data_IF_626339752258
#
_entry.id   IF_626339752258
#
_cell.length_a   1.000
_cell.length_b   1.000
_cell.length_c   1.000
_cell.angle_alpha   90.00
_cell.angle_beta   90.00
_cell.angle_gamma   90.00
#
_symmetry.space_group_name_H-M   'P 1'
#
loop_
_entity.id
_entity.type
_entity.pdbx_description
1 polymer ?
#
# COMPACT_ATOMS: atom_id res chain seq x y z
N UNK A 1 -22.63 -14.49 -56.54
CA UNK A 1 -21.73 -14.91 -55.25
C UNK A 1 -20.83 -14.70 -55.19
N UNK A 2 -20.01 -13.90 -54.85
CA UNK A 2 -19.54 -13.18 -53.39
C UNK A 2 -18.81 -14.16 -52.60
N UNK A 3 -17.26 -13.75 -52.83
CA UNK A 3 -16.49 -14.64 -51.80
C UNK A 3 -16.41 -14.96 -50.15
N UNK A 4 -16.01 -15.47 -49.59
CA UNK A 4 -14.56 -15.15 -49.79
C UNK A 4 -13.51 -15.91 -48.93
N UNK A 5 -12.20 -16.05 -49.12
CA UNK A 5 -10.72 -16.84 -48.80
C UNK A 5 -10.88 -16.80 -47.11
N UNK A 6 -10.66 -17.70 -45.80
CA UNK A 6 -9.30 -17.50 -45.80
C UNK A 6 -8.94 -18.63 -44.95
N UNK A 7 -7.16 -19.32 -44.73
CA UNK A 7 -6.59 -20.34 -44.64
C UNK A 7 -6.55 -20.28 -43.41
N UNK A 8 -6.57 -22.12 -42.69
CA UNK A 8 -6.52 -22.35 -41.68
C UNK A 8 -5.45 -23.25 -41.78
N UNK A 9 -4.65 -22.99 -41.50
CA UNK A 9 -3.04 -24.09 -41.01
C UNK A 9 -3.18 -24.39 -39.82
N UNK A 10 -2.86 -25.69 -40.21
CA UNK A 10 -3.22 -26.87 -39.14
C UNK A 10 -1.65 -27.47 -38.28
N UNK A 11 -1.30 -27.05 -37.22
CA UNK A 11 -0.33 -27.92 -36.14
C UNK A 11 -0.83 -27.70 -34.79
N UNK A 12 -1.38 -28.53 -33.98
CA UNK A 12 -0.81 -29.95 -33.59
C UNK A 12 0.03 -29.88 -32.75
N UNK A 13 -0.51 -30.11 -31.28
CA UNK A 13 -0.20 -30.99 -30.21
C UNK A 13 -0.41 -31.02 -29.14
N UNK A 14 -1.26 -32.16 -28.64
CA UNK A 14 -1.92 -32.05 -27.65
C UNK A 14 -1.29 -32.03 -26.39
N UNK A 15 -1.74 -31.60 -24.87
CA UNK A 15 -1.23 -32.04 -24.18
C UNK A 15 -2.02 -32.57 -22.95
N UNK A 16 -2.93 -33.37 -22.50
CA UNK A 16 -3.45 -33.76 -21.11
C UNK A 16 -4.91 -32.80 -20.15
N UNK A 17 -5.52 -33.11 -20.28
CA UNK A 17 -6.97 -32.74 -20.07
C UNK A 17 -6.67 -34.44 -18.94
N UNK A 18 -7.10 -33.80 -17.34
CA UNK A 18 -7.38 -34.78 -16.62
C UNK A 18 -8.55 -34.16 -15.72
N UNK A 19 -10.13 -34.59 -16.20
CA UNK A 19 -11.21 -33.69 -14.80
C UNK A 19 -11.36 -34.61 -13.86
N UNK A 20 -10.94 -34.83 -12.97
CA UNK A 20 -11.36 -35.09 -11.78
C UNK A 20 -12.06 -33.68 -10.59
N UNK A 21 -12.68 -33.48 -11.38
CA UNK A 21 -13.94 -32.74 -10.45
C UNK A 21 -14.92 -33.32 -10.09
N UNK A 22 -15.46 -33.86 -9.21
CA UNK A 22 -16.17 -34.34 -7.79
C UNK A 22 -16.24 -34.67 -6.68
N UNK A 23 -16.97 -33.66 -5.79
CA UNK A 23 -17.42 -34.28 -4.54
C UNK A 23 -16.54 -34.39 -3.28
N UNK A 24 -16.02 -33.26 -2.89
CA UNK A 24 -16.46 -33.73 -0.88
C UNK A 24 -16.16 -32.32 -0.66
N UNK A 25 -17.24 -32.17 0.62
CA UNK A 25 -17.03 -30.78 1.27
C UNK A 25 -17.29 -31.59 2.63
N UNK A 26 -17.17 -30.84 3.56
CA UNK A 26 -16.80 -30.61 5.05
C UNK A 26 -15.97 -31.16 5.70
N UNK A 27 -15.21 -30.30 6.76
CA UNK A 27 -14.35 -30.76 8.18
C UNK A 27 -13.17 -30.05 7.55
N UNK A 28 -13.12 -28.79 8.74
CA UNK A 28 -12.13 -27.78 8.54
C UNK A 28 -13.18 -26.86 9.89
N UNK A 29 -13.96 -27.05 10.77
CA UNK A 29 -14.04 -26.44 12.05
C UNK A 29 -13.65 -27.06 13.31
N UNK A 30 -12.52 -27.01 13.36
CA UNK A 30 -12.04 -27.29 15.17
C UNK A 30 -10.61 -26.66 15.33
N UNK A 31 -10.42 -25.42 15.55
CA UNK A 31 -8.78 -25.35 15.88
C UNK A 31 -9.45 -24.66 17.50
N UNK A 32 -8.89 -25.54 18.65
CA UNK A 32 -9.17 -25.28 20.11
C UNK A 32 -7.57 -24.09 19.82
N UNK A 33 -8.03 -23.03 20.44
CA UNK A 33 -7.25 -21.88 20.57
C UNK A 33 -7.32 -21.85 22.27
N UNK A 34 -6.82 -23.03 23.02
CA UNK A 34 -6.40 -22.65 24.49
C UNK A 34 -5.10 -21.69 24.16
N UNK A 35 -5.13 -20.45 24.99
CA UNK A 35 -4.70 -19.78 26.02
C UNK A 35 -3.00 -19.38 25.57
N UNK A 36 -3.12 -18.56 24.41
CA UNK A 36 -1.70 -17.62 24.36
C UNK A 36 -1.80 -16.52 23.22
N UNK A 37 -1.84 -15.24 23.95
CA UNK A 37 -2.21 -14.00 23.59
C UNK A 37 -0.55 -13.82 22.93
N UNK A 38 -0.26 -13.90 21.87
CA UNK A 38 1.28 -14.16 21.00
C UNK A 38 0.59 -12.54 20.47
N UNK A 39 1.04 -11.31 20.41
CA UNK A 39 0.71 -10.29 19.77
C UNK A 39 1.65 -10.61 18.42
N UNK A 40 0.80 -9.75 17.38
CA UNK A 40 1.56 -10.18 16.33
C UNK A 40 2.69 -9.24 16.35
N UNK A 41 4.21 -9.69 16.31
CA UNK A 41 5.42 -9.02 16.45
C UNK A 41 5.43 -7.90 15.26
N UNK A 42 4.89 -7.47 14.59
CA UNK A 42 4.70 -6.51 13.54
C UNK A 42 3.32 -5.36 13.63
N UNK A 43 3.32 -5.54 14.84
CA UNK A 43 1.85 -4.32 14.95
C UNK A 43 2.69 -3.02 14.48
N UNK A 44 2.34 -1.77 14.19
CA UNK A 44 2.89 -0.47 14.41
C UNK A 44 1.61 0.38 13.76
N UNK A 45 2.29 2.25 13.90
CA UNK A 45 1.71 2.88 13.70
C UNK A 45 2.06 3.26 12.10
N UNK A 46 0.76 3.51 11.48
CA UNK A 46 1.00 4.46 10.22
C UNK A 46 0.38 6.06 10.11
N UNK A 47 1.32 6.88 9.96
CA UNK A 47 0.72 8.20 9.46
C UNK A 47 0.00 7.97 8.32
N UNK A 48 -1.77 8.33 8.26
CA UNK A 48 -2.19 8.48 7.29
C UNK A 48 -1.95 9.68 6.20
N UNK A 49 -2.19 9.32 4.88
CA UNK A 49 -1.50 10.81 4.00
C UNK A 49 -2.78 10.61 2.83
N UNK A 50 -2.86 11.51 2.03
CA UNK A 50 -3.67 11.56 0.94
C UNK A 50 -2.97 11.22 -0.64
N UNK A 51 -2.91 10.61 -1.30
CA UNK A 51 -2.18 10.48 -2.82
C UNK A 51 -2.80 11.66 -3.50
N UNK A 52 -2.05 12.08 -4.43
CA UNK A 52 -2.69 13.41 -5.13
C UNK A 52 -3.63 13.11 -5.96
N UNK A 53 -4.29 11.82 -6.11
CA UNK A 53 -5.34 11.07 -6.83
C UNK A 53 -6.85 10.80 -5.58
N UNK A 54 -6.14 11.80 -4.22
CA UNK A 54 -7.21 11.65 -2.98
C UNK A 54 -7.34 10.45 -2.50
N UNK A 55 -6.96 9.31 -3.04
CA UNK A 55 -7.23 7.82 -1.94
C UNK A 55 -6.33 8.01 -0.71
N UNK A 56 -6.47 7.34 0.17
CA UNK A 56 -6.04 7.44 1.67
C UNK A 56 -4.31 6.57 1.25
N UNK A 57 -3.17 7.12 1.88
CA UNK A 57 -2.16 6.05 1.57
C UNK A 57 -1.77 5.61 3.27
N UNK A 58 -0.79 5.11 3.52
CA UNK A 58 0.08 5.01 4.60
C UNK A 58 1.29 5.09 4.68
N UNK A 59 1.70 5.87 5.68
CA UNK A 59 3.50 6.44 5.72
C UNK A 59 4.15 5.69 7.08
N UNK A 60 5.11 5.10 7.33
CA UNK A 60 5.71 3.75 8.02
C UNK A 60 7.30 4.41 7.51
N UNK A 61 8.59 4.85 8.71
CA UNK A 61 9.71 4.81 8.53
C UNK A 61 10.10 5.57 6.88
N UNK A 62 9.69 6.50 6.49
CA UNK A 62 9.54 6.94 5.12
C UNK A 62 9.40 6.27 3.68
N UNK A 63 8.40 5.37 3.76
CA UNK A 63 7.73 4.64 2.86
C UNK A 63 6.16 4.80 2.83
N UNK A 64 6.17 4.68 1.57
CA UNK A 64 4.41 4.70 1.27
C UNK A 64 3.56 3.87 0.95
N UNK A 65 2.94 3.06 1.27
CA UNK A 65 1.85 2.27 1.27
C UNK A 65 0.21 2.62 0.59
N UNK A 66 0.07 1.91 -0.33
CA UNK A 66 -1.35 2.10 -1.26
C UNK A 66 -2.48 1.29 -0.99
N UNK A 67 -3.59 1.16 -0.95
CA UNK A 67 -4.80 0.06 -0.94
C UNK A 67 -4.64 -1.02 -2.68
N UNK A 68 -4.23 -2.34 -1.99
CA UNK A 68 -4.17 -3.34 -3.19
C UNK A 68 -5.78 -3.05 -3.49
N UNK A 69 -6.59 -3.24 -4.55
CA UNK A 69 -8.14 -3.18 -4.45
C UNK A 69 -8.43 -4.65 -4.56
N UNK A 70 -9.54 -5.23 -4.16
CA UNK A 70 -10.23 -6.45 -4.26
C UNK A 70 -10.12 -8.02 -2.89
N UNK A 71 -10.29 -6.97 -1.70
CA UNK A 71 -9.98 -7.85 -0.57
C UNK A 71 -11.00 -7.45 0.64
N UNK A 72 -11.60 -8.29 1.77
CA UNK A 72 -12.19 -7.95 2.71
C UNK A 72 -11.18 -7.34 3.82
N UNK A 73 -10.36 -7.60 3.59
CA UNK A 73 -9.26 -7.21 4.50
C UNK A 73 -8.40 -6.06 3.63
N UNK A 74 -8.11 -5.17 4.40
CA UNK A 74 -7.43 -3.14 3.51
C UNK A 74 -6.27 -3.93 3.61
N UNK A 75 -5.57 -4.60 2.63
CA UNK A 75 -4.30 -4.81 2.21
C UNK A 75 -3.37 -4.12 1.32
N UNK A 76 -2.51 -3.23 1.94
CA UNK A 76 -1.83 -2.02 1.53
C UNK A 76 -0.24 -2.86 0.90
N UNK A 77 0.01 -2.07 0.21
CA UNK A 77 1.48 -2.49 -0.83
C UNK A 77 1.65 -1.48 -0.73
N UNK A 78 3.75 -1.61 -1.23
CA UNK A 78 4.37 -0.20 -1.05
C UNK A 78 4.14 0.08 -2.17
N UNK A 79 4.15 1.58 -2.55
CA UNK A 79 3.76 2.15 -3.91
C UNK A 79 4.54 2.39 -5.00
N UNK A 80 5.69 1.50 -4.29
CA UNK A 80 6.75 0.99 -5.59
C UNK A 80 6.07 -0.31 -5.90
N UNK A 81 5.80 -0.43 -7.35
CA UNK A 81 5.45 -1.50 -8.03
C UNK A 81 6.49 -2.95 -7.77
N UNK A 82 7.50 -2.77 -7.93
CA UNK A 82 8.56 -3.93 -8.16
C UNK A 82 9.09 -4.35 -6.32
N UNK A 83 8.52 -3.45 -5.43
CA UNK A 83 8.60 -3.85 -3.61
C UNK A 83 7.84 -4.75 -3.55
N UNK A 84 8.21 -5.63 -2.66
CA UNK A 84 7.61 -7.24 -1.74
C UNK A 84 6.88 -6.35 -0.61
N UNK A 85 7.17 -5.58 0.31
CA UNK A 85 6.56 -4.81 1.10
C UNK A 85 5.20 -4.43 1.13
N UNK A 86 5.04 -4.93 2.19
CA UNK A 86 2.97 -5.03 2.39
C UNK A 86 2.74 -4.61 4.18
N UNK A 87 1.70 -4.40 3.98
CA UNK A 87 0.57 -4.33 5.29
C UNK A 87 -0.63 -4.22 5.29
N UNK A 88 -1.42 -4.34 6.42
CA UNK A 88 -2.66 -4.85 7.02
C UNK A 88 -3.35 -4.17 7.98
N UNK A 89 -4.63 -3.57 8.27
CA UNK A 89 -5.10 -2.60 8.77
C UNK A 89 -6.59 -3.33 8.85
N UNK A 90 -7.24 -3.08 9.93
CA UNK A 90 -8.46 -3.85 10.04
C UNK A 90 -9.58 -2.87 9.19
N UNK A 91 -10.97 -3.43 9.22
CA UNK A 91 -11.54 -2.98 8.78
C UNK A 91 -12.56 -1.67 9.86
N UNK A 92 -12.38 -1.81 11.33
CA UNK A 92 -12.53 -1.00 12.18
C UNK A 92 -11.48 0.35 11.65
N UNK A 93 -10.52 0.23 11.62
CA UNK A 93 -9.05 1.33 11.92
C UNK A 93 -8.91 1.77 10.47
N UNK A 94 -9.68 1.20 9.90
CA UNK A 94 -9.67 2.32 8.44
C UNK A 94 -11.10 2.98 8.25
N UNK A 95 -12.12 2.76 8.92
CA UNK A 95 -13.36 3.55 8.91
C UNK A 95 -12.93 4.91 9.69
N UNK A 96 -12.11 4.52 10.51
CA UNK A 96 -11.78 5.93 11.05
C UNK A 96 -11.12 6.77 10.52
N UNK A 97 -10.97 8.04 10.54
CA UNK A 97 -10.25 9.17 9.96
C UNK A 97 -9.54 9.43 10.86
N UNK A 98 -8.73 8.86 11.23
CA UNK A 98 -7.18 9.39 12.52
C UNK A 98 -6.50 9.74 11.45
N UNK A 99 -5.25 10.61 12.19
CA UNK A 99 -4.05 11.12 11.56
C UNK A 99 -2.88 9.74 11.48
N UNK A 100 -3.57 8.87 12.60
CA UNK A 100 -2.53 7.88 12.64
C UNK A 100 -3.45 6.60 12.54
N UNK A 101 -3.04 5.33 12.69
CA UNK A 101 -3.65 4.19 12.23
C UNK A 101 -2.83 2.84 12.35
N UNK A 102 -3.29 2.16 13.23
CA UNK A 102 -2.68 0.75 13.80
C UNK A 102 -2.95 -0.34 13.06
N UNK A 103 -1.94 -0.78 12.57
CA UNK A 103 -1.45 -2.56 11.80
C UNK A 103 -0.70 -2.74 11.37
N UNK A 104 -0.30 -3.71 10.39
CA UNK A 104 0.48 -5.07 10.96
C UNK A 104 1.18 -4.90 9.65
N UNK A 105 2.71 -4.65 9.72
CA UNK A 105 3.40 -4.92 8.73
C UNK A 105 3.83 -6.09 8.03
N UNK A 106 3.87 -6.90 7.12
CA UNK A 106 4.02 -7.79 6.42
C UNK A 106 5.21 -8.40 6.54
N UNK A 107 5.77 -9.83 6.28
CA UNK A 107 7.15 -10.43 6.86
C UNK A 107 7.84 -9.97 5.65
N UNK A 108 7.94 -9.13 3.68
CA UNK A 108 8.64 -8.60 3.17
C UNK A 108 9.27 -7.31 3.42
N UNK A 109 10.30 -7.31 3.26
CA UNK A 109 11.07 -5.75 3.61
C UNK A 109 11.19 -4.80 2.54
N UNK A 110 11.60 -4.21 2.50
CA UNK A 110 11.63 -3.07 1.21
C UNK A 110 12.83 -3.27 0.16
N UNK A 111 13.12 -3.10 -1.12
CA UNK A 111 14.25 -3.58 -1.71
C UNK A 111 14.68 -2.28 -2.68
N UNK A 112 13.87 -0.82 -1.95
CA UNK A 112 14.28 0.29 -2.40
C UNK A 112 14.65 1.34 -1.48
N UNK A 113 15.09 2.84 -1.56
CA UNK A 113 15.72 3.83 -0.83
C UNK A 113 14.33 4.12 -0.81
N UNK A 114 14.38 4.91 0.77
CA UNK A 114 13.08 5.59 1.34
C UNK A 114 12.57 6.45 0.48
N UNK A 115 11.31 7.04 0.33
CA UNK A 115 10.47 8.05 -0.56
C UNK A 115 10.10 9.41 0.32
N UNK A 116 10.59 10.36 0.41
CA UNK A 116 10.96 11.37 0.45
C UNK A 116 9.35 11.97 0.86
N UNK A 117 8.75 12.22 1.70
CA UNK A 117 7.48 13.07 1.73
C UNK A 117 7.75 14.54 1.43
N UNK A 118 7.29 14.01 -0.15
CA UNK A 118 7.06 15.68 -1.15
C UNK A 118 6.74 17.09 -0.16
N UNK A 119 5.45 16.29 0.09
CA UNK A 119 4.66 17.23 1.12
C UNK A 119 5.18 18.04 2.37
N UNK A 120 5.83 17.77 3.10
CA UNK A 120 6.55 17.54 4.39
C UNK A 120 7.84 18.68 3.80
N UNK A 121 8.39 18.10 2.63
CA UNK A 121 9.63 19.17 2.18
C UNK A 121 8.99 20.63 1.77
N UNK A 122 8.07 20.32 0.91
CA UNK A 122 7.28 21.97 0.37
C UNK A 122 7.00 22.89 1.54
N UNK A 123 6.40 22.31 2.94
CA UNK A 123 6.16 22.52 4.31
C UNK A 123 7.58 23.28 4.86
N UNK A 124 8.17 22.83 5.32
CA UNK A 124 9.31 22.76 5.87
C UNK A 124 10.39 24.25 5.06
N UNK A 125 10.28 23.98 3.60
CA UNK A 125 10.85 24.87 2.43
C UNK A 125 9.98 26.00 2.64
N UNK A 126 8.58 25.56 3.10
CA UNK A 126 7.56 27.32 3.04
C UNK A 126 7.81 28.24 4.25
N UNK A 127 8.30 27.23 5.02
CA UNK A 127 8.95 27.77 6.64
C UNK A 127 10.16 28.13 6.66
N UNK A 128 10.76 27.88 5.93
CA UNK A 128 12.03 28.19 6.02
C UNK A 128 12.48 29.53 5.03
N UNK A 129 11.83 30.01 3.41
CA UNK A 129 11.78 30.73 3.10
C UNK A 129 10.81 32.00 3.96
N UNK A 130 9.85 31.88 4.24
CA UNK A 130 8.88 32.93 5.43
C UNK A 130 9.77 33.65 6.58
N UNK A 131 10.75 32.62 7.09
CA UNK A 131 11.99 32.64 8.60
C UNK A 131 13.19 33.69 7.27
N UNK A 132 13.92 33.55 6.59
CA UNK A 132 14.54 34.28 5.80
C UNK A 132 14.03 35.81 5.73
N UNK A 133 12.40 36.28 4.95
CA UNK A 133 12.06 36.97 4.75
C UNK A 133 12.05 37.55 5.97
N UNK A 134 11.53 37.15 6.92
CA UNK A 134 11.15 38.03 8.41
C UNK A 134 12.96 38.66 8.32
N UNK A 135 14.14 37.65 8.63
CA UNK A 135 15.00 38.39 9.14
C UNK A 135 15.59 39.36 8.53
N UNK A 136 15.31 39.86 7.26
CA UNK A 136 16.12 40.25 5.62
C UNK A 136 15.94 41.68 5.76
N UNK A 137 13.92 41.64 6.17
CA UNK A 137 13.22 42.61 6.68
C UNK A 137 13.51 43.41 7.89
N UNK A 138 13.81 42.87 9.03
CA UNK A 138 14.24 43.17 10.44
C UNK A 138 15.97 43.52 10.36
N UNK A 139 16.71 43.20 9.45
CA UNK A 139 17.99 43.91 8.81
C UNK A 139 17.88 45.50 8.16
N UNK A 140 17.05 45.40 7.57
CA UNK A 140 16.70 46.69 6.74
C UNK A 140 16.17 47.98 7.98
N UNK A 141 15.29 47.25 8.93
CA UNK A 141 14.51 48.12 9.74
C UNK A 141 15.79 49.04 10.42
N UNK A 142 17.07 48.12 10.80
CA UNK A 142 17.99 48.57 11.92
C UNK A 142 18.72 49.38 11.27
N UNK A 143 18.93 49.76 9.90
CA UNK A 143 19.76 50.52 9.52
C UNK A 143 19.44 52.14 8.47
N UNK A 144 18.12 52.00 9.05
CA UNK A 144 17.63 53.85 8.66
C UNK A 144 17.58 54.33 9.88
#
# INVERSE_FOLDING_TARGET
MIGNQQENSACGQKRNFNEEQAYLNEQNDEIDVEGGREMPQNVVLFETGKTNRGNLCLWHEGYCFTRNRGTNVINFRCEQRKCPASCKISMENWKESSKFIEGILGNSGHNHSQIIQKNWQKKEEKKFYKKLNKLQKESFAFSS
#
